data_IF_539816414222
#
_entry.id   IF_539816414222
#
_cell.length_a   1.000
_cell.length_b   1.000
_cell.length_c   1.000
_cell.angle_alpha   90.00
_cell.angle_beta   90.00
_cell.angle_gamma   90.00
#
_symmetry.space_group_name_H-M   'P 1'
#
loop_
_entity.id
_entity.type
_entity.pdbx_description
1 polymer ?
#
# COMPACT_ATOMS: atom_id res chain seq x y z
N UNK A 1 3.93 17.33 -3.88
CA UNK A 1 4.38 16.27 -3.19
C UNK A 1 3.04 16.48 -1.76
N UNK A 2 2.99 15.27 -1.73
CA UNK A 2 1.51 14.72 -0.85
C UNK A 2 1.76 15.28 0.56
N UNK A 3 0.67 15.88 1.24
CA UNK A 3 0.96 16.46 2.51
C UNK A 3 0.47 15.75 3.67
N UNK A 4 1.54 14.49 3.68
CA UNK A 4 1.71 13.31 4.40
C UNK A 4 1.55 14.12 5.90
N UNK A 5 0.73 13.54 7.42
CA UNK A 5 1.04 13.19 8.16
C UNK A 5 2.58 12.82 8.98
N UNK A 6 3.20 13.28 9.09
CA UNK A 6 4.84 12.66 9.22
C UNK A 6 4.67 12.46 10.32
N UNK A 7 3.95 12.98 11.64
CA UNK A 7 3.72 12.15 13.03
C UNK A 7 3.34 10.51 13.18
N UNK A 8 2.32 10.89 12.27
CA UNK A 8 1.24 9.66 12.33
C UNK A 8 1.68 8.70 11.40
N UNK A 9 2.58 8.90 10.35
CA UNK A 9 3.21 7.75 9.76
C UNK A 9 4.85 7.29 10.14
N UNK A 10 5.32 8.19 11.33
CA UNK A 10 6.81 7.57 12.14
C UNK A 10 5.91 7.09 13.04
N UNK A 11 4.89 6.85 13.64
CA UNK A 11 4.55 6.33 14.69
C UNK A 11 4.13 4.87 14.20
N UNK A 12 3.10 4.93 13.49
CA UNK A 12 2.65 3.34 12.62
C UNK A 12 3.96 2.71 11.85
N UNK A 13 4.99 3.52 11.65
CA UNK A 13 6.10 2.81 10.86
C UNK A 13 6.80 2.40 11.68
N UNK A 14 7.06 3.19 13.03
CA UNK A 14 7.97 2.16 14.26
C UNK A 14 6.66 1.33 14.78
N UNK A 15 5.76 1.36 14.73
CA UNK A 15 5.04 0.07 15.39
C UNK A 15 5.42 -1.04 14.70
N UNK A 16 5.24 -1.12 13.21
CA UNK A 16 5.31 -2.18 12.33
C UNK A 16 6.57 -2.64 12.23
N UNK A 17 7.76 -1.85 12.72
CA UNK A 17 8.95 -2.22 13.08
C UNK A 17 8.75 -3.58 14.14
N UNK A 18 8.40 -3.12 14.95
CA UNK A 18 8.46 -4.04 16.34
C UNK A 18 7.04 -4.90 16.27
N UNK A 19 6.46 -5.09 15.45
CA UNK A 19 5.12 -6.64 14.87
C UNK A 19 5.49 -6.98 13.62
N UNK A 20 6.42 -6.60 12.33
CA UNK A 20 6.71 -7.50 11.24
C UNK A 20 8.04 -7.82 11.20
N UNK A 21 8.37 -9.01 10.71
CA UNK A 21 9.56 -9.19 10.49
C UNK A 21 9.39 -10.55 8.60
N UNK A 22 9.65 -9.28 7.94
CA UNK A 22 10.27 -8.36 7.85
C UNK A 22 9.79 -7.14 7.52
N UNK A 23 9.83 -5.91 8.30
CA UNK A 23 9.26 -4.89 8.32
C UNK A 23 9.31 -4.12 6.92
N UNK A 24 7.83 -3.13 6.99
CA UNK A 24 7.72 -2.68 5.99
C UNK A 24 8.21 -1.56 6.33
N UNK A 25 8.66 -0.74 5.39
CA UNK A 25 9.20 1.18 5.30
C UNK A 25 8.55 2.02 4.56
N UNK A 26 7.46 2.32 5.69
CA UNK A 26 6.09 3.54 4.96
C UNK A 26 6.80 4.73 4.94
N UNK A 27 8.10 5.18 5.73
CA UNK A 27 8.64 6.55 5.03
C UNK A 27 9.13 6.32 4.01
N UNK A 28 9.53 5.15 3.26
CA UNK A 28 10.20 4.97 1.96
C UNK A 28 9.01 5.17 0.87
N UNK A 29 7.76 4.12 1.74
CA UNK A 29 6.43 3.91 0.61
C UNK A 29 6.44 5.71 0.07
N UNK A 30 6.25 6.55 1.47
CA UNK A 30 5.45 7.72 1.73
C UNK A 30 6.42 8.89 0.39
N UNK A 31 7.34 8.48 0.26
CA UNK A 31 8.36 9.45 -0.16
C UNK A 31 8.40 9.44 -1.90
N UNK A 32 8.20 7.96 -2.62
CA UNK A 32 8.24 7.08 -3.48
C UNK A 32 6.26 7.08 -4.27
N UNK A 33 5.53 7.78 -3.21
CA UNK A 33 4.18 7.30 -3.82
C UNK A 33 3.43 7.67 -4.66
N UNK A 34 4.19 8.82 -5.06
CA UNK A 34 3.76 9.51 -6.66
C UNK A 34 3.81 8.60 -7.50
N UNK A 35 5.07 8.10 -7.41
CA UNK A 35 5.75 7.54 -8.73
C UNK A 35 5.16 5.86 -8.69
N UNK A 36 5.39 5.30 -7.47
CA UNK A 36 4.37 4.26 -6.93
C UNK A 36 3.12 3.89 -7.56
N UNK A 37 2.08 5.28 -7.22
CA UNK A 37 0.69 4.96 -7.35
C UNK A 37 0.71 5.60 -9.21
N UNK A 38 1.46 6.04 -10.04
CA UNK A 38 1.20 6.16 -11.41
C UNK A 38 1.86 4.67 -12.13
N UNK A 39 2.90 4.46 -11.32
CA UNK A 39 3.18 3.10 -12.43
C UNK A 39 2.11 2.29 -11.92
N UNK A 40 1.35 1.59 -10.59
CA UNK A 40 0.22 0.82 -10.54
C UNK A 40 -0.86 1.00 -11.42
N UNK A 41 -1.04 2.21 -11.61
CA UNK A 41 -2.34 2.66 -12.50
C UNK A 41 -1.74 2.58 -13.39
N UNK A 42 -1.21 3.04 -14.34
CA UNK A 42 -0.18 2.30 -15.56
C UNK A 42 -0.29 1.00 -15.82
N UNK A 43 0.29 -0.12 -15.15
CA UNK A 43 0.29 -1.27 -15.19
C UNK A 43 -1.35 -2.20 -14.96
N UNK A 44 -1.69 -1.20 -14.25
CA UNK A 44 -3.22 -2.33 -14.33
C UNK A 44 -3.09 -2.84 -12.93
N UNK A 45 -2.11 -2.74 -12.06
CA UNK A 45 -1.90 -3.74 -10.67
C UNK A 45 -2.18 -2.96 -9.39
N UNK A 46 -2.99 -3.96 -8.40
CA UNK A 46 -2.87 -3.21 -7.16
C UNK A 46 -1.76 -3.30 -6.66
N UNK A 47 -2.09 -2.38 -5.96
CA UNK A 47 -0.99 -2.17 -4.60
C UNK A 47 -1.47 -2.58 -3.29
N UNK A 48 -0.67 -3.35 -2.65
CA UNK A 48 -0.89 -3.70 -1.44
C UNK A 48 -1.75 -3.11 -0.48
N UNK A 49 -2.49 -3.96 0.65
CA UNK A 49 -3.80 -3.46 1.29
C UNK A 49 -2.65 -2.58 2.30
N UNK A 50 -1.53 -3.05 2.86
CA UNK A 50 -0.65 -2.23 4.15
C UNK A 50 -0.72 -1.05 3.52
N UNK A 51 -0.34 -0.77 1.80
CA UNK A 51 0.22 0.76 1.26
C UNK A 51 -1.02 1.39 1.26
N UNK A 52 -2.21 0.61 0.50
CA UNK A 52 -3.43 1.18 0.61
C UNK A 52 -4.23 1.91 1.81
N UNK A 53 -3.70 1.51 2.74
CA UNK A 53 -4.24 1.55 4.66
C UNK A 53 -3.49 3.21 4.97
N UNK A 54 -2.32 2.80 4.16
CA UNK A 54 -1.23 4.50 4.47
C UNK A 54 -1.61 5.58 3.68
N UNK A 55 -2.09 5.43 2.59
CA UNK A 55 -3.24 6.71 1.57
C UNK A 55 -4.11 7.47 2.29
N UNK A 56 -4.63 6.88 3.53
CA UNK A 56 -5.56 7.95 4.70
C UNK A 56 -4.63 8.77 5.10
N UNK A 57 -3.56 8.60 5.80
CA UNK A 57 -2.70 9.62 6.75
C UNK A 57 -1.96 10.80 6.14
N UNK A 58 -3.02 11.41 5.34
CA UNK A 58 -2.68 13.13 5.25
C UNK A 58 -3.25 14.08 6.36
N UNK A 59 -2.27 15.29 6.26
CA UNK A 59 -2.65 16.71 7.15
C UNK A 59 -4.35 16.50 7.14
N UNK A 60 -4.78 16.70 5.78
CA UNK A 60 -5.69 17.12 5.99
C UNK A 60 -7.35 16.11 5.62
N UNK A 61 -6.80 14.55 5.82
CA UNK A 61 -7.79 13.37 5.84
C UNK A 61 -8.10 13.38 3.99
N UNK A 62 -7.80 13.84 3.13
CA UNK A 62 -8.27 13.66 2.10
C UNK A 62 -7.10 12.68 1.12
N UNK A 63 -7.40 11.15 0.98
CA UNK A 63 -6.77 10.55 0.73
C UNK A 63 -5.51 10.64 -0.30
N UNK A 64 -4.50 10.52 0.09
CA UNK A 64 -3.25 10.46 -0.92
C UNK A 64 -3.51 10.56 -2.50
N UNK A 65 -4.21 9.37 -3.03
CA UNK A 65 -4.50 8.72 -4.28
C UNK A 65 -5.06 10.35 -5.23
N UNK A 66 -6.04 10.80 -4.42
CA UNK A 66 -6.63 12.23 -5.29
C UNK A 66 -5.88 13.15 -5.58
N UNK A 67 -4.60 13.32 -4.82
CA UNK A 67 -3.69 14.31 -4.98
C UNK A 67 -2.28 14.17 -6.25
N UNK A 68 -2.51 12.66 -6.97
CA UNK A 68 -1.73 12.45 -7.57
C UNK A 68 -2.88 13.07 -9.05
N UNK A 69 -2.00 13.36 -9.88
CA UNK A 69 -2.20 13.71 -11.43
C UNK A 69 -2.61 12.94 -12.22
N UNK A 70 -3.79 11.94 -12.41
CA UNK A 70 -4.13 11.06 -13.15
C UNK A 70 -5.39 11.51 -14.24
N UNK A 71 -5.65 11.58 -14.93
CA UNK A 71 -6.90 11.48 -15.94
C UNK A 71 -7.99 10.99 -14.98
N UNK A 72 -9.03 11.43 -15.22
CA UNK A 72 -10.09 10.86 -13.93
C UNK A 72 -10.61 9.97 -15.14
N UNK A 73 -10.94 9.85 -16.35
CA UNK A 73 -11.61 8.89 -17.20
C UNK A 73 -10.34 7.71 -17.30
N UNK A 74 -9.05 7.91 -16.91
CA UNK A 74 -8.07 6.89 -17.16
C UNK A 74 -8.33 5.42 -15.60
N UNK A 75 -8.28 6.68 -14.41
CA UNK A 75 -8.32 6.23 -13.63
C UNK A 75 -9.89 5.50 -12.99
N UNK A 76 -11.01 5.94 -13.55
CA UNK A 76 -12.48 5.01 -13.65
C UNK A 76 -12.12 4.11 -14.39
N UNK A 77 -11.36 3.80 -15.03
CA UNK A 77 -11.21 2.88 -16.26
C UNK A 77 -10.85 1.58 -15.42
N UNK A 78 -9.47 1.82 -14.99
CA UNK A 78 -8.36 0.85 -14.26
C UNK A 78 -9.44 0.61 -13.10
N UNK A 79 -9.42 1.47 -12.62
CA UNK A 79 -10.48 1.12 -11.44
C UNK A 79 -12.02 0.18 -11.69
N UNK A 80 -12.35 -0.28 -12.09
CA UNK A 80 -13.06 -0.64 -12.64
C UNK A 80 -12.44 -2.44 -13.42
N UNK A 81 -11.51 -2.16 -14.06
CA UNK A 81 -10.80 -3.30 -13.98
C UNK A 81 -10.20 -3.99 -12.97
N UNK A 82 -9.81 -3.32 -12.11
CA UNK A 82 -8.82 -3.81 -10.74
C UNK A 82 -10.18 -4.07 -9.86
N UNK A 83 -11.40 -4.18 -9.62
CA UNK A 83 -12.40 -4.08 -9.20
C UNK A 83 -12.22 -6.05 -8.50
N UNK A 84 -12.55 -6.58 -8.99
CA UNK A 84 -12.74 -8.09 -8.96
C UNK A 84 -11.11 -8.91 -8.49
N UNK A 85 -10.23 -8.15 -8.91
CA UNK A 85 -8.97 -8.44 -7.75
C UNK A 85 -9.17 -7.79 -6.25
N UNK A 86 -9.72 -6.75 -6.26
CA UNK A 86 -9.97 -5.79 -4.93
C UNK A 86 -10.65 -6.42 -3.98
N UNK A 87 -11.58 -6.90 -4.71
CA UNK A 87 -12.58 -7.99 -3.99
C UNK A 87 -11.92 -9.31 -3.71
N UNK A 88 -11.25 -10.00 -4.08
CA UNK A 88 -10.70 -11.16 -3.94
C UNK A 88 -9.00 -10.94 -2.62
N UNK A 89 -8.45 -9.49 -3.31
CA UNK A 89 -7.78 -9.18 -1.82
C UNK A 89 -8.23 -8.59 -0.60
N UNK A 90 -9.21 -8.48 -0.57
CA UNK A 90 -10.30 -8.44 0.48
C UNK A 90 -10.72 -9.28 1.40
N UNK A 91 -11.01 -10.32 0.45
CA UNK A 91 -11.75 -11.64 0.85
C UNK A 91 -10.10 -12.50 1.93
N UNK A 92 -9.18 -12.33 1.32
CA UNK A 92 -7.84 -13.21 1.89
C UNK A 92 -7.83 -12.25 2.83
N UNK A 93 -7.15 -11.16 2.67
CA UNK A 93 -7.20 -10.23 4.21
C UNK A 93 -8.24 -10.59 5.70
N UNK A 94 -9.40 -10.54 4.75
CA UNK A 94 -10.45 -10.99 5.78
C UNK A 94 -10.44 -12.59 6.56
N UNK A 95 -9.73 -13.31 5.76
CA UNK A 95 -9.52 -14.85 6.05
C UNK A 95 -8.35 -14.84 6.54
N UNK A 96 -6.68 -13.92 6.81
CA UNK A 96 -5.87 -14.51 7.16
C UNK A 96 -6.39 -13.08 8.77
N UNK A 97 -7.00 -12.33 9.12
CA UNK A 97 -7.63 -11.64 9.93
C UNK A 97 -8.16 -12.64 10.92
N UNK A 98 -9.38 -13.60 10.40
CA UNK A 98 -10.22 -14.89 11.09
C UNK A 98 -9.13 -15.99 11.83
N UNK A 99 -8.16 -16.15 11.23
CA UNK A 99 -7.36 -17.11 11.39
C UNK A 99 -6.24 -16.66 12.65
N UNK A 100 -5.73 -15.36 12.68
CA UNK A 100 -5.32 -14.53 13.89
C UNK A 100 -4.55 -13.64 13.24
N UNK A 101 -3.71 -12.94 14.51
CA UNK A 101 -2.82 -12.03 14.36
C UNK A 101 -1.70 -12.19 13.33
N UNK A 102 -1.17 -13.40 13.29
CA UNK A 102 0.04 -13.56 13.09
C UNK A 102 0.00 -14.51 11.36
N UNK A 103 -1.24 -14.80 11.02
CA UNK A 103 -1.62 -15.14 9.79
C UNK A 103 -1.66 -13.72 8.85
N UNK A 104 -2.64 -12.80 9.69
CA UNK A 104 -2.58 -11.16 9.37
C UNK A 104 -1.56 -11.15 8.90
N UNK A 105 -0.84 -10.75 9.43
CA UNK A 105 0.85 -10.34 9.72
C UNK A 105 1.67 -10.63 8.64
N UNK A 106 1.51 -12.47 8.24
CA UNK A 106 1.76 -12.79 7.47
C UNK A 106 1.38 -12.40 5.94
N UNK A 107 0.01 -12.45 6.08
CA UNK A 107 -0.14 -11.82 4.74
C UNK A 107 -0.16 -10.51 4.19
N UNK A 108 0.05 -9.72 5.25
CA UNK A 108 0.29 -8.03 4.89
C UNK A 108 1.77 -8.06 4.26
N UNK A 109 2.72 -9.11 4.64
CA UNK A 109 4.27 -9.18 4.13
C UNK A 109 4.18 -9.44 3.12
N UNK A 110 3.27 -10.75 2.85
CA UNK A 110 3.49 -11.48 1.94
C UNK A 110 3.05 -10.78 0.40
N UNK A 111 1.86 -9.78 0.44
CA UNK A 111 1.59 -8.75 -0.26
C UNK A 111 2.71 -7.75 -0.94
N UNK A 112 3.32 -7.13 0.25
CA UNK A 112 5.00 -6.86 -0.48
C UNK A 112 5.57 -7.62 -1.00
N UNK A 113 5.87 -8.63 -0.46
CA UNK A 113 6.80 -9.40 -1.05
C UNK A 113 6.62 -9.62 -2.45
N UNK A 114 4.92 -9.78 -2.78
CA UNK A 114 4.55 -10.22 -4.06
C UNK A 114 4.92 -9.30 -5.36
N UNK A 115 4.51 -7.84 -4.36
CA UNK A 115 4.50 -6.40 -5.06
C UNK A 115 5.91 -6.19 -5.63
N UNK A 116 7.17 -6.64 -4.40
CA UNK A 116 8.90 -6.22 -4.62
C UNK A 116 8.91 -7.27 -6.35
N UNK A 117 8.24 -8.66 -5.87
CA UNK A 117 8.79 -9.47 -7.12
C UNK A 117 8.29 -8.98 -8.35
N UNK A 118 7.08 -8.13 -8.36
CA UNK A 118 6.69 -7.79 -10.26
C UNK A 118 7.81 -6.21 -10.22
N UNK A 119 8.02 -6.08 -9.15
CA UNK A 119 8.92 -4.59 -9.12
C UNK A 119 10.38 -4.75 -8.23
N UNK A 120 11.50 -5.22 -8.78
CA UNK A 120 12.52 -5.10 -8.20
C UNK A 120 13.29 -3.95 -7.71
N UNK A 121 13.03 -2.86 -8.43
CA UNK A 121 13.51 -1.82 -7.94
C UNK A 121 12.60 -1.33 -6.79
N UNK A 122 11.99 -1.59 -6.13
CA UNK A 122 11.20 -1.19 -5.13
C UNK A 122 11.59 -1.70 -3.72
N UNK A 123 12.60 -2.94 -4.07
CA UNK A 123 13.07 -3.44 -2.44
C UNK A 123 13.03 -2.73 -1.66
N UNK A 124 13.42 -1.70 -1.37
CA UNK A 124 13.84 -0.60 0.38
C UNK A 124 11.95 -0.68 0.47
N UNK A 125 11.06 -0.98 0.02
CA UNK A 125 9.74 -1.18 0.67
C UNK A 125 9.84 -1.97 1.48
N UNK A 126 10.55 -3.26 1.83
CA UNK A 126 10.78 -3.81 3.01
C UNK A 126 12.04 -4.00 3.78
N UNK A 127 12.16 -3.79 4.75
CA UNK A 127 13.14 -3.55 5.84
C UNK A 127 13.90 -5.18 6.46
N UNK A 128 14.91 -5.49 6.06
CA UNK A 128 15.30 -6.64 6.66
C UNK A 128 15.69 -6.43 8.13
#
# INVERSE_FOLDING_TARGET
MIDWDAKEITMIDKHYQEILDPSVNLIYFCRHFEEIYTMTMNDEILMPDIFNDITYYTSNGINARYKVLISPKKEEEVQQKLLPHRMKQRAKRQEAHNKGLKDYYDFMIKEVEEFIKIYPFWKELLRK
#
